data_IF_650310616609
#
_entry.id   IF_650310616609
#
_cell.length_a   1.000
_cell.length_b   1.000
_cell.length_c   1.000
_cell.angle_alpha   90.00
_cell.angle_beta   90.00
_cell.angle_gamma   90.00
#
_symmetry.space_group_name_H-M   'P 1'
#
loop_
_entity.id
_entity.type
_entity.pdbx_description
1 polymer ?
#
# COMPACT_ATOMS: atom_id res chain seq x y z
N UNK A 1 -28.72 -24.70 4.67
CA UNK A 1 -27.92 -23.52 4.46
C UNK A 1 -27.26 -23.92 2.46
N UNK A 2 -26.67 -23.27 2.13
CA UNK A 2 -25.94 -23.42 1.11
C UNK A 2 -24.89 -24.48 1.33
N UNK A 3 -24.67 -25.13 0.47
CA UNK A 3 -22.98 -26.11 0.44
C UNK A 3 -22.29 -24.70 0.11
N UNK A 4 -20.55 -25.24 0.70
CA UNK A 4 -19.48 -24.47 0.23
C UNK A 4 -19.44 -24.27 -1.42
N UNK A 5 -19.46 -25.58 -2.07
CA UNK A 5 -19.54 -25.75 -3.20
C UNK A 5 -20.69 -24.94 -4.33
N UNK A 6 -21.68 -24.39 -3.44
CA UNK A 6 -22.63 -23.75 -4.11
C UNK A 6 -22.59 -22.15 -3.70
N UNK A 7 -21.17 -22.24 -3.19
CA UNK A 7 -21.06 -20.61 -2.72
C UNK A 7 -20.18 -20.12 -4.25
N UNK A 8 -20.61 -19.38 -5.29
CA UNK A 8 -19.26 -17.97 -5.65
C UNK A 8 -18.30 -17.17 -5.00
N UNK A 9 -17.12 -17.48 -4.93
CA UNK A 9 -16.46 -16.67 -3.99
C UNK A 9 -15.76 -15.45 -4.66
N UNK A 10 -16.43 -13.80 -4.22
CA UNK A 10 -16.23 -12.54 -4.76
C UNK A 10 -15.65 -12.15 -4.06
N UNK A 11 -15.41 -12.22 -2.35
CA UNK A 11 -14.79 -11.80 -1.47
C UNK A 11 -13.13 -11.80 -1.61
N UNK A 12 -12.46 -10.73 -1.20
CA UNK A 12 -11.11 -10.82 -0.75
C UNK A 12 -10.21 -10.31 -2.38
N UNK A 13 -10.90 -10.14 -3.13
CA UNK A 13 -9.84 -9.65 -4.24
C UNK A 13 -8.88 -10.98 -4.68
N UNK A 14 -9.19 -12.05 -4.35
CA UNK A 14 -8.42 -13.42 -4.86
C UNK A 14 -8.19 -13.66 -6.19
N UNK A 15 -7.22 -14.34 -6.69
CA UNK A 15 -6.62 -14.67 -7.94
C UNK A 15 -7.53 -15.67 -8.40
N UNK A 16 -8.77 -15.69 -8.89
CA UNK A 16 -9.57 -17.43 -9.11
C UNK A 16 -8.86 -18.14 -10.33
N UNK A 17 -7.66 -17.19 -10.67
CA UNK A 17 -6.71 -18.45 -11.83
C UNK A 17 -5.45 -18.84 -10.54
N UNK A 18 -5.57 -19.08 -9.93
CA UNK A 18 -4.44 -19.54 -8.51
C UNK A 18 -3.18 -19.25 -8.87
N UNK A 19 -2.34 -19.89 -8.38
CA UNK A 19 -0.67 -20.01 -8.76
C UNK A 19 -0.48 -19.94 -9.44
N UNK A 20 0.85 -19.64 -10.65
CA UNK A 20 1.57 -20.38 -11.39
C UNK A 20 1.99 -21.83 -10.80
N UNK A 21 2.77 -22.33 -11.77
CA UNK A 21 3.22 -24.09 -11.67
C UNK A 21 4.58 -23.56 -10.74
N UNK A 22 5.53 -22.55 -11.54
CA UNK A 22 6.63 -21.96 -11.21
C UNK A 22 6.31 -22.26 -9.29
N UNK A 23 5.74 -21.05 -8.97
CA UNK A 23 5.22 -21.21 -7.63
C UNK A 23 4.98 -22.32 -6.73
N UNK A 24 4.07 -23.19 -7.37
CA UNK A 24 3.71 -24.22 -6.68
C UNK A 24 5.17 -24.97 -6.79
N UNK A 25 5.78 -25.41 -7.56
CA UNK A 25 6.91 -26.36 -7.46
C UNK A 25 8.10 -25.87 -6.50
N UNK A 26 7.94 -24.20 -6.28
CA UNK A 26 8.83 -23.58 -5.66
C UNK A 26 8.56 -23.83 -4.17
N UNK A 27 6.85 -23.34 -3.58
CA UNK A 27 6.42 -23.80 -1.98
C UNK A 27 7.14 -25.33 -1.87
N UNK A 28 6.52 -26.11 -2.99
CA UNK A 28 6.65 -27.91 -2.60
C UNK A 28 8.66 -28.15 -2.26
N UNK A 29 9.12 -27.57 -2.91
CA UNK A 29 9.98 -27.10 -2.91
C UNK A 29 11.21 -26.77 -1.42
N UNK A 30 10.31 -25.40 -1.10
CA UNK A 30 10.54 -25.24 0.52
C UNK A 30 9.90 -25.63 1.57
N UNK A 31 9.20 -26.48 1.45
CA UNK A 31 8.04 -27.46 2.31
C UNK A 31 9.02 -28.39 3.05
N UNK A 32 10.10 -28.61 1.93
CA UNK A 32 10.95 -29.64 2.53
C UNK A 32 11.94 -29.35 3.51
N UNK A 33 12.07 -28.02 4.04
CA UNK A 33 12.93 -27.08 4.74
C UNK A 33 12.00 -26.82 6.32
N UNK A 34 10.62 -26.75 6.29
CA UNK A 34 9.93 -26.34 7.31
C UNK A 34 10.21 -26.49 8.71
N UNK A 35 11.14 -27.27 8.76
CA UNK A 35 11.93 -27.57 9.90
C UNK A 35 12.88 -26.43 10.47
N UNK A 36 13.22 -25.97 9.89
CA UNK A 36 14.71 -24.85 10.27
C UNK A 36 13.86 -23.39 9.98
N UNK A 37 14.73 -22.63 10.83
CA UNK A 37 14.49 -20.58 10.80
C UNK A 37 14.11 -20.18 10.11
N UNK A 38 13.14 -19.65 9.79
CA UNK A 38 13.40 -18.64 8.56
C UNK A 38 14.46 -18.03 8.63
N UNK A 39 14.94 -16.96 7.38
CA UNK A 39 16.10 -16.01 7.39
C UNK A 39 15.27 -14.98 8.45
N UNK A 40 15.45 -14.51 9.08
CA UNK A 40 15.01 -13.48 10.04
C UNK A 40 14.82 -11.96 9.31
N UNK A 41 15.93 -12.13 8.47
CA UNK A 41 16.60 -10.68 7.82
C UNK A 41 15.32 -10.67 6.33
N UNK A 42 15.08 -11.49 6.19
CA UNK A 42 14.33 -11.81 5.02
C UNK A 42 15.91 -11.40 3.23
N UNK A 43 16.57 -11.76 3.97
CA UNK A 43 18.16 -11.01 3.07
C UNK A 43 17.56 -11.81 1.48
N UNK A 44 17.67 -12.71 1.41
CA UNK A 44 17.03 -13.34 -0.18
C UNK A 44 16.31 -12.29 -1.28
N UNK A 45 14.62 -12.30 -0.47
CA UNK A 45 13.98 -11.64 -0.33
C UNK A 45 14.28 -9.95 -1.26
N UNK A 46 14.60 -9.96 0.18
CA UNK A 46 14.89 -8.26 -0.22
C UNK A 46 15.74 -7.87 -1.22
N UNK A 47 16.92 -8.82 -1.76
CA UNK A 47 17.67 -8.35 -2.80
C UNK A 47 17.37 -8.81 -3.60
N UNK A 48 15.99 -9.27 -3.92
CA UNK A 48 15.73 -10.27 -5.40
C UNK A 48 14.66 -8.76 -5.84
N UNK A 49 14.15 -8.43 -4.58
CA UNK A 49 13.43 -6.88 -4.71
C UNK A 49 14.54 -5.99 -5.24
N UNK A 50 15.26 -5.58 -5.02
CA UNK A 50 16.33 -4.67 -4.97
C UNK A 50 16.84 -4.72 -5.91
N UNK A 51 17.52 -5.99 -6.60
CA UNK A 51 17.40 -6.13 -8.04
C UNK A 51 16.35 -5.62 -9.27
N UNK A 52 15.18 -6.41 -8.87
CA UNK A 52 14.07 -5.86 -9.78
C UNK A 52 14.07 -4.75 -10.15
N UNK A 53 13.91 -3.91 -8.58
CA UNK A 53 13.33 -2.30 -9.08
C UNK A 53 14.37 -1.56 -9.17
N UNK A 54 15.24 -1.78 -9.04
CA UNK A 54 16.84 -1.34 -9.30
C UNK A 54 17.14 -0.09 -7.94
N UNK A 55 16.35 -0.81 -7.01
CA UNK A 55 16.44 0.17 -5.34
C UNK A 55 17.37 -0.41 -4.45
N UNK A 56 17.92 0.27 -3.37
CA UNK A 56 19.29 -0.40 -2.67
C UNK A 56 18.53 -1.11 -1.73
N UNK A 57 18.85 -2.08 -1.02
CA UNK A 57 18.36 -3.09 -0.47
C UNK A 57 18.11 -2.52 0.87
N UNK A 58 18.44 -1.93 1.45
CA UNK A 58 18.49 -1.01 2.70
C UNK A 58 17.16 -0.04 2.37
N UNK A 59 16.38 0.12 1.52
CA UNK A 59 15.21 0.86 1.24
C UNK A 59 14.02 -0.28 1.04
N UNK A 60 14.16 -1.81 1.02
CA UNK A 60 13.00 -2.78 1.49
C UNK A 60 12.70 -3.20 2.57
N UNK A 61 11.76 -2.91 2.84
CA UNK A 61 11.28 -3.45 4.05
C UNK A 61 10.47 -4.65 3.77
N UNK A 62 10.15 -5.83 4.61
CA UNK A 62 9.36 -7.05 4.16
C UNK A 62 8.32 -7.12 5.15
N UNK A 63 7.29 -7.56 4.93
CA UNK A 63 5.94 -8.20 6.19
C UNK A 63 5.48 -9.16 5.34
N UNK A 64 3.89 -9.45 6.47
CA UNK A 64 2.96 -10.13 6.10
C UNK A 64 2.36 -9.83 5.28
N UNK A 65 2.13 -9.69 3.82
CA UNK A 65 1.68 -8.18 3.12
C UNK A 65 1.55 -7.05 3.25
N UNK A 66 0.60 -6.20 2.39
CA UNK A 66 1.03 -5.04 2.80
C UNK A 66 0.01 -4.48 4.25
N UNK A 67 -1.25 -5.40 4.43
CA UNK A 67 -1.49 -4.88 5.55
C UNK A 67 -0.85 -4.81 6.86
N UNK A 68 0.25 -5.57 7.15
CA UNK A 68 1.51 -5.34 8.50
C UNK A 68 2.20 -4.25 8.15
N UNK A 69 2.88 -4.04 6.08
CA UNK A 69 3.25 -3.19 6.41
C UNK A 69 3.16 -1.55 6.68
N UNK A 70 1.56 -1.48 6.26
CA UNK A 70 0.51 -0.16 6.72
C UNK A 70 0.37 0.69 7.83
N UNK A 71 0.71 -1.25 9.06
CA UNK A 71 0.57 -0.94 10.62
C UNK A 71 1.84 -0.34 11.03
N UNK A 72 3.24 -1.00 10.58
CA UNK A 72 4.26 -1.00 10.90
C UNK A 72 4.65 0.74 10.39
N UNK A 73 4.12 1.36 9.38
CA UNK A 73 4.56 2.20 8.66
C UNK A 73 3.51 3.56 9.52
N UNK A 74 2.46 3.26 9.98
CA UNK A 74 1.21 4.49 11.08
C UNK A 74 2.11 3.86 12.38
N UNK A 75 2.60 2.92 12.92
CA UNK A 75 3.26 3.40 13.86
C UNK A 75 4.40 3.87 14.44
N UNK A 76 5.23 4.11 13.23
CA UNK A 76 6.52 4.80 13.26
C UNK A 76 6.67 6.36 13.16
N UNK A 77 5.36 6.69 12.84
CA UNK A 77 4.50 8.06 12.39
C UNK A 77 3.38 8.48 13.29
N UNK A 78 2.97 7.92 13.49
CA UNK A 78 1.56 8.35 14.71
C UNK A 78 2.03 7.99 16.22
N UNK A 79 0.85 9.03 16.71
CA UNK A 79 0.66 8.86 18.13
C UNK A 79 -0.31 9.68 18.38
N UNK A 80 -1.03 9.62 20.08
CA UNK A 80 -1.76 10.44 20.61
C UNK A 80 -1.43 11.65 20.17
N UNK A 81 -2.47 12.83 19.80
CA UNK A 81 -2.24 14.18 19.20
C UNK A 81 -1.99 14.15 17.96
N UNK A 82 -1.52 13.15 17.27
CA UNK A 82 -1.78 13.28 15.43
C UNK A 82 -2.80 13.16 14.68
N UNK A 83 -2.57 13.25 13.44
CA UNK A 83 -3.31 13.10 12.44
C UNK A 83 -3.10 12.35 11.50
N UNK A 84 -4.10 11.11 10.54
CA UNK A 84 -3.58 10.49 9.17
C UNK A 84 -4.97 11.03 8.23
N UNK A 85 -4.59 11.09 7.24
CA UNK A 85 -5.71 11.35 6.14
C UNK A 85 -5.66 10.27 5.42
N UNK A 86 -6.67 9.67 4.77
CA UNK A 86 -7.19 9.03 3.98
C UNK A 86 -8.60 9.55 2.68
N UNK A 87 -9.01 9.14 1.78
CA UNK A 87 -9.60 9.51 1.09
C UNK A 87 -10.76 8.04 1.18
N UNK A 88 -12.10 8.62 0.94
CA UNK A 88 -13.63 8.43 1.12
C UNK A 88 -13.40 6.86 0.42
N UNK A 89 -14.00 6.21 0.79
CA UNK A 89 -14.13 4.90 -0.17
C UNK A 89 -12.64 4.03 -0.59
N UNK A 90 -11.96 3.83 0.70
CA UNK A 90 -10.82 3.57 0.57
C UNK A 90 -10.37 2.13 1.04
N UNK A 91 -9.62 1.80 1.57
CA UNK A 91 -9.25 0.58 2.49
C UNK A 91 -9.07 1.01 3.85
N UNK A 92 -10.66 -0.09 4.00
CA UNK A 92 -10.99 0.03 5.71
C UNK A 92 -9.97 -0.17 6.79
N UNK A 93 -8.68 -0.68 6.33
CA UNK A 93 -7.48 -0.73 6.92
C UNK A 93 -6.88 0.50 7.13
N UNK A 94 -6.89 1.49 6.36
CA UNK A 94 -6.45 2.67 7.03
C UNK A 94 -6.54 3.45 8.19
N UNK A 95 -8.08 3.90 8.63
CA UNK A 95 -8.58 4.31 9.47
C UNK A 95 -8.45 3.42 11.01
N UNK A 96 -8.17 2.34 10.74
CA UNK A 96 -8.25 1.10 11.42
C UNK A 96 -6.34 1.36 12.36
N UNK A 97 -5.45 1.23 11.30
CA UNK A 97 -4.22 1.42 11.72
C UNK A 97 -3.54 2.84 12.57
N UNK A 98 -4.35 3.78 11.85
CA UNK A 98 -4.00 5.18 12.76
C UNK A 98 -4.54 5.06 14.26
N UNK A 99 -5.90 4.65 14.04
CA UNK A 99 -7.11 4.50 15.52
C UNK A 99 -6.05 3.72 16.81
N UNK A 100 -5.37 2.56 16.22
CA UNK A 100 -4.27 1.55 16.66
C UNK A 100 -3.55 2.35 17.29
N UNK A 101 -2.90 3.12 16.32
CA UNK A 101 -1.93 4.53 17.41
C UNK A 101 -2.21 5.54 17.90
N UNK A 102 -3.35 5.62 18.50
CA UNK A 102 -4.17 6.86 19.16
C UNK A 102 -4.38 8.16 18.61
N UNK A 103 -4.16 7.79 16.84
CA UNK A 103 -4.13 9.29 16.29
C UNK A 103 -5.47 9.38 15.47
N UNK A 104 -6.05 11.15 15.89
CA UNK A 104 -7.18 10.78 14.77
C UNK A 104 -7.44 10.89 12.91
N UNK A 105 -8.34 10.70 12.60
CA UNK A 105 -8.24 10.37 11.44
C UNK A 105 -9.27 10.98 10.82
N UNK A 106 -8.84 11.71 9.32
CA UNK A 106 -9.52 12.53 8.57
C UNK A 106 -10.04 12.01 7.01
N UNK A 107 -10.63 11.83 7.16
CA UNK A 107 -12.06 11.07 5.96
C UNK A 107 -11.94 12.17 5.17
N UNK A 108 -11.24 12.44 3.56
CA UNK A 108 -11.42 13.09 2.62
C UNK A 108 -12.63 12.46 1.72
N UNK A 109 -13.47 13.61 1.29
CA UNK A 109 -14.60 13.00 0.54
C UNK A 109 -14.37 13.20 -0.79
N UNK A 110 -14.80 11.77 -1.22
CA UNK A 110 -13.84 11.75 -2.78
C UNK A 110 -14.63 12.63 -3.83
N UNK A 111 -14.37 12.37 -4.76
CA UNK A 111 -14.68 13.33 -6.06
C UNK A 111 -16.17 12.71 -6.90
N UNK A 112 -17.09 12.93 -7.50
CA UNK A 112 -18.01 12.54 -7.90
C UNK A 112 -17.81 11.55 -8.85
N UNK A 113 -16.66 11.10 -9.06
CA UNK A 113 -16.48 9.53 -10.00
C UNK A 113 -15.51 8.78 -8.90
N UNK A 114 -15.89 8.66 -7.58
CA UNK A 114 -15.23 7.87 -6.68
C UNK A 114 -13.87 8.04 -6.62
N UNK A 115 -12.89 8.86 -7.16
CA UNK A 115 -11.41 9.00 -6.91
C UNK A 115 -11.36 10.02 -6.01
N UNK A 116 -10.24 9.94 -4.96
CA UNK A 116 -9.33 10.75 -4.50
C UNK A 116 -9.25 12.09 -4.81
N UNK A 117 -10.23 13.44 -3.82
CA UNK A 117 -9.33 14.82 -4.23
C UNK A 117 -8.40 15.14 -3.87
N UNK A 118 -7.47 15.19 -4.59
CA UNK A 118 -5.90 15.00 -3.89
C UNK A 118 -6.00 16.58 -3.54
N UNK A 119 -6.62 17.71 -4.09
CA UNK A 119 -6.47 19.13 -3.70
C UNK A 119 -7.29 19.18 -2.57
N UNK A 120 -8.40 18.36 -2.52
CA UNK A 120 -8.77 18.53 -0.43
C UNK A 120 -8.22 17.88 0.23
N UNK A 121 -7.55 16.66 -0.15
CA UNK A 121 -6.17 16.08 0.75
C UNK A 121 -5.37 16.89 1.10
N UNK A 122 -4.55 17.50 -0.07
CA UNK A 122 -3.83 18.53 0.39
C UNK A 122 -4.18 19.80 1.28
N UNK A 123 -5.18 20.16 0.95
CA UNK A 123 -5.68 21.38 1.84
C UNK A 123 -6.12 20.77 3.41
N UNK A 124 -6.21 19.67 3.55
CA UNK A 124 -6.47 19.34 4.75
C UNK A 124 -5.34 18.98 5.49
N UNK A 125 -3.66 19.28 5.33
CA UNK A 125 -2.92 18.93 5.77
C UNK A 125 -2.81 19.81 6.83
N UNK A 126 -2.25 19.91 8.25
CA UNK A 126 -2.02 20.47 8.87
C UNK A 126 -0.64 20.27 9.78
N UNK A 127 -0.12 20.93 10.99
CA UNK A 127 1.13 21.20 11.79
C UNK A 127 0.63 18.89 12.84
N UNK A 128 -0.69 18.97 12.84
CA UNK A 128 -0.56 17.44 13.38
C UNK A 128 -0.63 16.18 12.69
N UNK A 129 -0.81 16.79 11.26
CA UNK A 129 -1.01 15.51 9.98
C UNK A 129 0.52 15.16 10.10
N UNK A 130 1.15 13.46 9.99
CA UNK A 130 1.85 12.55 10.14
C UNK A 130 1.81 12.01 8.78
N UNK A 131 0.25 11.22 8.63
CA UNK A 131 1.00 10.21 7.81
C UNK A 131 -0.64 10.58 6.85
N UNK A 132 -0.62 10.11 5.00
CA UNK A 132 -1.47 10.32 4.46
C UNK A 132 -1.00 8.82 3.61
N UNK A 133 -2.55 8.35 3.58
CA UNK A 133 -2.59 7.10 2.97
C UNK A 133 -3.55 7.42 1.80
N UNK A 134 -2.44 6.94 0.35
CA UNK A 134 -3.29 7.37 -0.98
C UNK A 134 -2.91 5.80 -1.45
N UNK A 135 -4.01 5.32 -2.50
CA UNK A 135 -4.16 3.91 -2.78
C UNK A 135 -3.98 3.95 -4.49
N UNK A 136 -3.92 3.47 -5.22
CA UNK A 136 -3.81 3.34 -6.77
C UNK A 136 -3.08 2.06 -7.36
N UNK A 137 -4.29 1.53 -8.16
CA UNK A 137 -5.48 1.83 -8.34
C UNK A 137 -6.48 1.54 -6.37
N UNK A 138 -7.76 2.15 -6.59
CA UNK A 138 -8.33 2.30 -5.63
C UNK A 138 -9.07 1.13 -5.04
N UNK A 139 -8.70 0.37 -3.53
CA UNK A 139 -9.57 -0.32 -3.43
C UNK A 139 -11.11 0.13 -2.65
N UNK A 140 -11.98 0.14 -2.65
CA UNK A 140 -12.90 -1.08 -3.81
C UNK A 140 -12.89 -0.34 -4.94
N UNK A 141 -13.32 1.08 -5.06
CA UNK A 141 -13.38 1.16 -6.24
C UNK A 141 -13.46 1.19 -7.93
N UNK A 142 -11.29 0.74 -7.64
CA UNK A 142 -10.68 0.53 -8.97
C UNK A 142 -10.49 1.72 -9.67
N UNK A 143 -10.88 3.02 -9.20
CA UNK A 143 -10.41 3.90 -9.99
C UNK A 143 -9.04 4.34 -9.73
N UNK A 144 -8.56 4.87 -10.84
CA UNK A 144 -7.13 5.39 -10.58
C UNK A 144 -6.77 6.52 -10.86
N UNK A 145 -5.67 7.32 -10.94
CA UNK A 145 -5.24 8.66 -10.69
C UNK A 145 -4.27 8.73 -11.52
N UNK A 146 -3.88 9.70 -12.34
CA UNK A 146 -2.92 10.05 -13.27
C UNK A 146 -1.63 10.01 -12.63
N UNK A 147 -0.06 9.79 -12.80
CA UNK A 147 0.68 9.87 -12.18
C UNK A 147 1.28 11.25 -12.43
N UNK A 148 1.05 12.22 -13.12
CA UNK A 148 0.68 13.40 -13.29
C UNK A 148 0.32 14.32 -11.73
N UNK A 149 -1.05 13.67 -11.79
CA UNK A 149 -1.73 14.41 -10.69
C UNK A 149 -0.73 14.25 -9.30
N UNK A 150 -1.32 13.28 -9.26
CA UNK A 150 0.41 12.41 -8.22
C UNK A 150 1.71 12.99 -8.10
N UNK A 151 2.15 13.42 -8.87
CA UNK A 151 3.30 13.95 -8.72
C UNK A 151 2.86 15.58 -8.28
N UNK A 152 1.73 16.47 -8.90
CA UNK A 152 0.83 17.82 -8.69
C UNK A 152 1.22 17.58 -7.06
N UNK A 153 0.38 16.54 -6.41
CA UNK A 153 0.43 16.32 -5.15
C UNK A 153 0.97 16.38 -4.19
N UNK A 154 2.09 15.47 -4.37
CA UNK A 154 3.10 15.12 -3.83
C UNK A 154 3.82 16.22 -3.53
N UNK A 155 4.29 16.79 -4.77
CA UNK A 155 5.16 18.19 -4.50
C UNK A 155 4.50 19.64 -3.30
N UNK A 156 2.76 19.23 -3.35
CA UNK A 156 2.07 20.01 -2.42
C UNK A 156 2.49 19.58 -0.94
N UNK A 157 3.01 18.47 -0.66
CA UNK A 157 3.11 18.01 1.22
C UNK A 157 4.57 17.67 1.73
N UNK A 158 4.15 18.39 2.59
CA UNK A 158 5.14 18.89 3.96
C UNK A 158 6.50 17.41 3.72
N UNK A 159 7.34 17.43 3.93
CA UNK A 159 8.72 16.83 3.58
C UNK A 159 8.27 15.84 5.39
N UNK A 160 7.78 16.61 6.40
CA UNK A 160 7.85 15.69 7.68
C UNK A 160 6.33 14.99 7.81
N UNK A 161 5.02 14.90 6.42
CA UNK A 161 4.37 14.20 6.49
C UNK A 161 4.85 12.49 5.66
N UNK A 162 4.77 11.64 6.38
CA UNK A 162 4.90 10.46 5.40
C UNK A 162 3.41 10.32 4.09
N UNK A 163 4.09 9.83 2.80
CA UNK A 163 2.47 9.43 2.44
C UNK A 163 3.09 8.11 1.97
N UNK A 164 2.18 7.03 2.56
CA UNK A 164 1.78 5.99 2.46
C UNK A 164 1.12 5.69 1.11
N UNK A 165 1.67 5.17 -0.42
CA UNK A 165 1.45 5.02 -1.52
C UNK A 165 1.08 2.99 -1.70
N UNK A 166 -0.39 3.14 -2.02
CA UNK A 166 -0.64 1.50 -1.69
C UNK A 166 -0.82 1.37 -2.98
N UNK A 167 0.06 0.23 -3.86
CA UNK A 167 -0.12 -0.22 -5.07
C UNK A 167 -0.24 -1.71 -4.87
N UNK A 168 -1.36 -2.33 -4.10
CA UNK A 168 -1.40 -3.46 -3.58
C UNK A 168 -2.21 -4.33 -5.34
N UNK A 169 -2.55 -3.23 -5.83
CA UNK A 169 -3.62 -3.47 -7.07
C UNK A 169 -2.57 -3.19 -8.46
N UNK A 170 -1.07 -2.30 -8.64
CA UNK A 170 -1.11 -1.85 -9.93
C UNK A 170 -0.49 -2.80 -11.10
N UNK A 171 -1.07 -4.11 -10.87
CA UNK A 171 -1.04 -4.99 -11.88
C UNK A 171 -1.65 -5.23 -12.34
N UNK A 172 -2.98 -4.42 -11.73
CA UNK A 172 -4.63 -4.85 -12.92
C UNK A 172 -4.73 -3.35 -13.79
N UNK A 173 -3.71 -2.48 -13.56
CA UNK A 173 -3.81 -1.17 -14.56
C UNK A 173 -3.02 -1.69 -15.54
N UNK A 174 -3.39 -1.22 -17.17
CA UNK A 174 -2.34 -1.55 -18.19
C UNK A 174 -1.16 -0.90 -17.96
N UNK A 175 0.19 -1.07 -18.64
CA UNK A 175 1.28 -1.08 -18.22
C UNK A 175 1.60 0.51 -18.16
N UNK A 176 1.05 1.00 -19.51
CA UNK A 176 0.99 2.78 -19.78
C UNK A 176 0.19 3.75 -18.95
N UNK A 177 -0.28 2.97 -17.81
CA UNK A 177 -1.62 3.93 -16.86
C UNK A 177 -0.78 3.52 -15.56
N UNK A 178 0.73 2.77 -15.22
CA UNK A 178 0.89 2.58 -14.09
C UNK A 178 2.06 3.66 -14.19
N UNK A 179 2.25 4.02 -12.43
CA UNK A 179 3.33 5.04 -12.34
C UNK A 179 4.66 4.87 -12.05
N UNK A 180 5.64 5.68 -12.53
CA UNK A 180 7.29 5.20 -11.88
C UNK A 180 7.21 5.12 -10.95
N UNK A 181 6.94 3.99 -9.71
CA UNK A 181 6.44 4.32 -8.14
C UNK A 181 8.59 4.47 -7.55
N UNK A 182 9.33 3.95 -8.61
CA UNK A 182 10.70 4.05 -8.17
C UNK A 182 11.06 5.22 -8.52
N UNK A 183 10.94 5.95 -9.42
CA UNK A 183 11.12 7.31 -9.70
C UNK A 183 10.27 8.08 -8.67
N UNK A 184 9.20 8.36 -8.07
CA UNK A 184 8.63 8.64 -6.95
C UNK A 184 9.17 8.51 -5.84
N UNK A 185 9.47 7.85 -5.26
CA UNK A 185 10.02 7.55 -4.15
C UNK A 185 11.67 8.36 -4.28
N UNK A 186 12.17 8.21 -5.24
CA UNK A 186 13.41 8.98 -5.43
C UNK A 186 13.49 10.33 -4.71
N UNK A 187 12.26 11.07 -6.22
CA UNK A 187 12.33 12.13 -5.64
C UNK A 187 11.71 12.77 -4.35
N UNK A 188 10.78 11.94 -3.84
CA UNK A 188 9.93 12.14 -2.79
C UNK A 188 10.23 11.24 -1.45
N UNK A 189 11.46 11.96 -0.40
CA UNK A 189 12.30 11.02 0.36
C UNK A 189 10.91 10.38 1.63
N UNK A 190 9.41 11.36 1.71
CA UNK A 190 8.92 10.96 2.63
C UNK A 190 7.45 10.10 1.93
N UNK A 191 7.93 9.42 0.62
CA UNK A 191 7.01 8.70 0.05
C UNK A 191 7.66 6.95 0.42
N UNK A 192 6.27 6.17 1.11
CA UNK A 192 7.03 5.08 1.04
C UNK A 192 5.64 4.03 -0.12
N UNK A 193 6.58 3.11 -0.84
CA UNK A 193 5.13 2.69 -1.80
C UNK A 193 5.29 1.18 -0.95
N UNK A 194 3.76 0.59 -0.77
CA UNK A 194 3.52 -0.74 -0.39
C UNK A 194 2.72 -1.85 -1.60
#
# INVERSE_FOLDING_TARGET
GLKPEEIIMLVANENPNGMSSKVKEAVATAALNLNRYPDADAYHLQKAISEKYGVPQDWVVIGSGSSELLGLAAETVLSEGTTAIYPQYSFSLYPMVARLCGAETIEIPSTGDFNADLDAMADAVDERTRLIFLTNPNNPTGTYLAEKDILDFLDKIPPTVMVLFDEAYVEFLEPALRCDSMEIVRLHPNVMVA
#
